data_IF_125746898309
#
_entry.id   IF_125746898309
#
_cell.length_a   1.000
_cell.length_b   1.000
_cell.length_c   1.000
_cell.angle_alpha   90.00
_cell.angle_beta   90.00
_cell.angle_gamma   90.00
#
_symmetry.space_group_name_H-M   'P 1'
#
loop_
_entity.id
_entity.type
_entity.pdbx_description
1 polymer ?
#
# COMPACT_ATOMS: atom_id res chain seq x y z
N UNK A 1 -9.19 -4.78 -5.50
CA UNK A 1 -8.54 -4.35 -4.38
C UNK A 1 -9.00 -5.00 -3.05
N UNK A 2 -8.87 -5.42 -1.95
CA UNK A 2 -9.67 -5.54 -0.55
C UNK A 2 -9.67 -4.50 -0.17
N UNK A 3 -10.58 -3.91 1.15
CA UNK A 3 -11.15 -3.04 1.91
C UNK A 3 -9.93 -2.57 2.28
N UNK A 4 -8.67 -3.45 2.90
CA UNK A 4 -7.46 -2.55 3.62
C UNK A 4 -6.57 -2.19 2.35
N UNK A 5 -7.28 -2.37 1.29
CA UNK A 5 -5.56 -1.59 -0.04
C UNK A 5 -6.65 -0.42 -0.11
N UNK A 6 -8.00 -0.44 -0.27
CA UNK A 6 -8.61 0.72 -0.61
C UNK A 6 -8.34 1.57 0.34
N UNK A 7 -8.57 1.59 1.99
CA UNK A 7 -8.23 1.97 2.84
C UNK A 7 -6.84 3.00 2.94
N UNK A 8 -5.80 1.85 2.37
CA UNK A 8 -4.64 2.33 2.34
C UNK A 8 -4.25 3.24 1.49
N UNK A 9 -4.56 2.77 0.29
CA UNK A 9 -4.67 3.54 -0.67
C UNK A 9 -4.67 5.02 -0.65
N UNK A 10 -6.41 5.39 0.28
CA UNK A 10 -6.38 6.23 0.92
C UNK A 10 -5.83 7.14 1.81
N UNK A 11 -5.41 6.87 2.75
CA UNK A 11 -4.08 7.36 3.39
C UNK A 11 -3.26 7.96 3.07
N UNK A 12 -2.69 7.29 1.84
CA UNK A 12 -1.49 7.53 1.48
C UNK A 12 -1.49 8.34 0.52
N UNK A 13 -2.99 8.81 -0.49
CA UNK A 13 -2.88 9.55 -1.27
C UNK A 13 -2.87 10.89 -0.01
N UNK A 14 -4.01 11.01 0.70
CA UNK A 14 -3.84 12.44 1.48
C UNK A 14 -2.68 12.40 2.26
N UNK A 15 -1.80 11.50 2.39
CA UNK A 15 -0.15 12.10 2.73
C UNK A 15 0.70 12.40 1.40
N UNK A 16 0.67 12.24 -0.05
CA UNK A 16 0.99 12.70 -0.77
C UNK A 16 0.70 14.18 -1.62
N UNK A 17 -0.50 14.38 -0.90
CA UNK A 17 -1.65 15.78 -1.07
C UNK A 17 -0.78 16.52 0.41
N UNK A 18 -0.22 16.11 1.24
CA UNK A 18 -0.25 16.97 2.53
C UNK A 18 -1.17 17.18 3.47
N UNK A 19 -1.89 16.68 3.11
CA UNK A 19 -3.65 16.82 3.99
C UNK A 19 -3.25 16.51 5.50
N UNK A 20 -2.49 15.02 5.39
CA UNK A 20 -1.99 14.51 6.80
C UNK A 20 -0.42 14.46 6.69
N UNK A 21 0.14 14.07 7.66
CA UNK A 21 1.21 14.05 8.10
C UNK A 21 1.49 12.40 8.19
N UNK A 22 2.70 12.40 8.02
CA UNK A 22 4.00 10.43 7.79
C UNK A 22 3.19 10.33 9.04
N UNK A 23 3.58 10.66 10.62
CA UNK A 23 3.05 10.26 11.74
C UNK A 23 1.71 9.85 11.75
N UNK A 24 1.14 10.69 11.07
CA UNK A 24 -0.69 10.53 11.17
C UNK A 24 -1.08 9.28 10.60
N UNK A 25 -0.24 9.79 9.17
CA UNK A 25 -1.07 8.29 8.83
C UNK A 25 -0.55 7.18 9.23
N UNK A 26 0.94 6.83 9.58
CA UNK A 26 1.16 5.53 9.93
C UNK A 26 0.69 5.23 11.79
N UNK A 27 -0.07 6.49 12.14
CA UNK A 27 -1.11 5.79 13.29
C UNK A 27 -2.38 5.56 12.72
N UNK A 28 -2.84 6.09 11.96
CA UNK A 28 -3.92 5.47 10.95
C UNK A 28 -4.05 4.51 10.62
N UNK A 29 -2.84 4.14 9.92
CA UNK A 29 -2.77 2.75 8.86
C UNK A 29 -2.13 1.67 9.93
N UNK A 30 -1.98 1.84 11.38
CA UNK A 30 -1.19 0.87 12.45
C UNK A 30 0.08 0.58 11.71
N UNK A 31 0.97 1.40 10.95
CA UNK A 31 2.31 0.93 10.49
C UNK A 31 3.03 1.77 11.18
N UNK A 32 4.36 1.34 10.70
CA UNK A 32 5.53 2.55 10.64
C UNK A 32 5.85 3.67 10.06
N UNK A 33 6.46 4.88 10.09
CA UNK A 33 6.72 6.20 10.01
C UNK A 33 7.19 5.68 8.11
N UNK A 34 8.91 4.86 8.52
CA UNK A 34 8.93 3.87 7.30
C UNK A 34 8.48 3.37 6.48
N UNK A 35 7.39 2.34 6.67
CA UNK A 35 6.74 1.66 5.89
C UNK A 35 5.55 2.66 5.32
N UNK A 36 4.99 4.19 5.48
CA UNK A 36 4.85 5.12 4.68
C UNK A 36 4.95 5.80 3.86
N UNK A 37 6.75 6.07 4.41
CA UNK A 37 7.42 6.68 3.24
C UNK A 37 7.50 5.32 1.85
N UNK A 38 7.71 4.14 2.45
CA UNK A 38 8.00 3.56 1.21
C UNK A 38 6.40 3.68 0.26
N UNK A 39 5.45 3.57 1.33
CA UNK A 39 4.07 3.16 0.54
C UNK A 39 3.76 4.67 -0.76
N UNK A 40 4.34 6.16 -0.14
CA UNK A 40 4.24 6.95 -0.66
C UNK A 40 5.13 6.88 -1.58
N UNK A 41 6.49 6.48 -2.00
CA UNK A 41 7.00 6.12 -2.89
C UNK A 41 6.81 5.69 -3.76
N UNK A 42 6.27 4.23 -3.27
CA UNK A 42 5.88 3.44 -4.42
C UNK A 42 4.99 4.03 -5.14
N UNK A 43 3.67 4.41 -4.39
CA UNK A 43 2.42 5.12 -5.00
C UNK A 43 3.19 5.94 -6.35
N UNK A 44 3.73 6.70 -5.76
CA UNK A 44 3.94 7.81 -6.85
C UNK A 44 5.03 7.68 -8.11
N UNK A 45 5.32 6.67 -7.68
CA UNK A 45 6.49 5.78 -9.03
C UNK A 45 5.04 4.43 -10.07
N UNK A 46 4.53 3.68 -9.44
CA UNK A 46 3.64 2.74 -9.67
C UNK A 46 2.20 2.98 -9.36
N UNK A 47 1.88 3.78 -8.68
CA UNK A 47 0.48 4.44 -9.02
C UNK A 47 -0.19 3.23 -7.98
N UNK A 48 -1.44 2.84 -8.21
CA UNK A 48 -2.41 2.62 -6.93
C UNK A 48 -1.97 1.06 -6.79
N UNK A 49 -1.18 0.48 -8.43
CA UNK A 49 -1.07 -0.76 -8.74
C UNK A 49 -0.12 -1.59 -7.62
N UNK A 50 0.86 -0.46 -6.75
CA UNK A 50 1.98 -0.70 -5.79
C UNK A 50 1.40 -1.25 -4.57
N UNK A 51 -0.06 -1.12 -4.20
CA UNK A 51 -0.58 -1.08 -3.12
C UNK A 51 -1.56 -2.48 -3.52
N UNK A 52 -1.65 -2.88 -3.81
CA UNK A 52 -2.08 -4.25 -4.23
C UNK A 52 -1.39 -5.42 -4.01
N UNK A 53 -1.75 -6.55 -3.72
CA UNK A 53 -0.86 -7.69 -2.85
C UNK A 53 -0.05 -8.09 -4.22
N UNK A 54 1.41 -8.01 -4.04
CA UNK A 54 2.09 -8.40 -5.50
C UNK A 54 1.29 -9.74 -5.82
N UNK A 55 1.53 -10.85 -5.16
CA UNK A 55 1.34 -12.32 -5.15
C UNK A 55 -0.15 -12.36 -5.45
N UNK A 56 -0.67 -11.62 -5.69
CA UNK A 56 -2.60 -11.92 -6.15
C UNK A 56 -2.60 -12.43 -7.42
N UNK A 57 -2.73 -13.08 -7.69
CA UNK A 57 -2.95 -14.13 -8.85
C UNK A 57 -1.58 -14.62 -9.35
N UNK A 58 -0.68 -14.66 -8.86
CA UNK A 58 0.54 -15.36 -9.14
C UNK A 58 0.15 -16.62 -8.73
N UNK A 59 0.89 -17.75 -9.60
CA UNK A 59 0.81 -19.07 -9.59
C UNK A 59 2.09 -18.97 -8.43
N UNK A 60 2.28 -20.11 -7.53
CA UNK A 60 3.30 -20.24 -6.67
C UNK A 60 4.11 -21.14 -8.28
N UNK A 61 5.86 -21.45 -8.19
CA UNK A 61 6.89 -22.16 -9.00
C UNK A 61 6.39 -23.91 -8.24
N UNK A 62 6.51 -23.88 -7.49
CA UNK A 62 6.24 -25.53 -7.02
C UNK A 62 4.40 -25.61 -6.59
N UNK A 63 3.64 -24.91 -7.16
CA UNK A 63 1.93 -25.15 -7.19
C UNK A 63 2.21 -27.00 -7.59
N UNK A 64 1.45 -27.66 -6.80
CA UNK A 64 1.14 -29.28 -7.25
C UNK A 64 0.40 -28.79 -8.76
N UNK A 65 0.10 -29.84 -9.58
CA UNK A 65 -0.84 -29.58 -10.43
C UNK A 65 -2.39 -29.82 -9.89
N UNK A 66 -3.31 -29.38 -10.74
CA UNK A 66 -4.71 -29.79 -10.23
C UNK A 66 -4.92 -31.51 -10.83
#
# INVERSE_FOLDING_TARGET
MTQKEITRLRVVNQTIDKVITIREAAELLNLSERQVIRLKKGVLKEGPAFIIHKNRGRKPQHALSD
#
